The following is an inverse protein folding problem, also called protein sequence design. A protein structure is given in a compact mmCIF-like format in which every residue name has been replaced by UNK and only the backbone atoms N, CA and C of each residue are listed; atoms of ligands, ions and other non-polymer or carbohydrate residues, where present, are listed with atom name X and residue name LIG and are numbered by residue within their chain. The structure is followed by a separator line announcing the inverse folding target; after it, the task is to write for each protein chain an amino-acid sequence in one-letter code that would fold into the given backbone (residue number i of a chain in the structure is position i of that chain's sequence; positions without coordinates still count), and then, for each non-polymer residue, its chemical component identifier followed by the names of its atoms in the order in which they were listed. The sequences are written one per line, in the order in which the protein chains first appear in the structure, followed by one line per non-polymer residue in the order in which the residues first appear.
data_IF_457102133154
#
_entry.id   IF_457102133154
#
_cell.length_a   1.000
_cell.length_b   1.000
_cell.length_c   1.000
_cell.angle_alpha   90.00
_cell.angle_beta   90.00
_cell.angle_gamma   90.00
#
_symmetry.space_group_name_H-M   'P 1'
#
loop_
_entity.id
_entity.type
_entity.pdbx_description
1 polymer ?
#
# COMPACT_ATOMS: atom_id res chain seq x y z
N UNK A 1 20.96 -15.08 1.03
CA UNK A 1 19.66 -14.22 0.43
C UNK A 1 20.03 -12.39 0.60
N UNK A 2 19.38 -12.31 -0.81
CA UNK A 2 19.37 -10.69 -0.87
C UNK A 2 18.44 -10.06 -0.21
N UNK A 3 17.91 -9.26 0.10
CA UNK A 3 16.57 -8.53 0.01
C UNK A 3 16.76 -6.91 -0.82
N UNK A 4 15.23 -6.69 -1.49
CA UNK A 4 15.01 -5.64 -2.09
C UNK A 4 14.01 -4.76 -1.54
N UNK A 5 14.04 -3.77 -0.47
CA UNK A 5 12.94 -2.56 -0.27
C UNK A 5 12.45 -2.25 -1.26
N UNK A 6 10.65 -1.81 -1.83
CA UNK A 6 10.45 -1.35 -2.96
C UNK A 6 9.71 0.05 -2.39
N UNK A 7 9.72 1.22 -2.67
CA UNK A 7 8.87 1.99 -2.64
C UNK A 7 7.72 1.99 -3.40
N UNK A 8 6.54 1.70 -3.10
CA UNK A 8 5.71 1.76 -4.47
C UNK A 8 5.87 3.20 -5.42
N UNK A 9 5.02 3.13 -6.56
CA UNK A 9 5.28 4.09 -7.14
C UNK A 9 4.09 5.70 -6.23
N UNK A 10 4.46 6.89 -6.77
CA UNK A 10 3.95 7.90 -5.95
C UNK A 10 4.28 7.70 -4.31
N UNK A 11 5.17 6.47 -3.88
CA UNK A 11 5.77 6.84 -2.89
C UNK A 11 7.29 6.91 -2.81
N UNK A 12 7.72 7.92 -1.69
CA UNK A 12 9.10 7.25 -1.44
C UNK A 12 9.76 8.00 -1.86
N UNK A 13 11.01 7.51 -3.01
CA UNK A 13 11.62 7.91 -3.50
C UNK A 13 11.66 7.33 -5.36
N UNK A 14 10.50 6.54 -5.44
CA UNK A 14 10.08 5.48 -6.75
C UNK A 14 9.34 6.82 -7.39
N UNK A 15 9.46 6.81 -8.78
CA UNK A 15 8.62 7.73 -9.76
C UNK A 15 7.37 7.85 -9.19
N UNK A 16 6.73 9.26 -9.51
CA UNK A 16 5.45 9.63 -10.16
C UNK A 16 5.10 9.59 -11.11
N UNK A 17 3.64 8.95 -10.75
CA UNK A 17 2.32 8.60 -11.94
C UNK A 17 1.33 9.18 -11.75
N UNK A 18 0.64 9.73 -12.65
CA UNK A 18 -0.99 9.74 -12.36
C UNK A 18 -1.75 8.89 -12.41
N UNK A 19 -1.27 7.26 -12.48
CA UNK A 19 -2.16 6.06 -12.77
C UNK A 19 -1.79 5.57 -11.02
N UNK A 20 -2.56 4.85 -10.20
CA UNK A 20 -2.07 4.14 -9.13
C UNK A 20 -3.30 3.21 -8.99
N UNK A 21 -3.32 2.39 -10.25
CA UNK A 21 -3.79 1.23 -10.40
C UNK A 21 -2.78 -0.06 -9.78
N UNK A 22 -3.32 -1.59 -9.34
CA UNK A 22 -2.72 -3.09 -8.88
C UNK A 22 -2.11 -3.23 -9.81
N UNK A 23 -2.51 -3.52 -11.20
CA UNK A 23 -2.18 -4.18 -12.23
C UNK A 23 -0.66 -2.97 -12.89
N UNK A 24 -1.11 -1.74 -12.60
CA UNK A 24 0.08 -1.08 -13.19
C UNK A 24 1.28 -1.28 -11.49
N UNK A 25 0.84 -1.16 -10.43
CA UNK A 25 1.95 -1.56 -9.28
C UNK A 25 2.67 -2.88 -9.34
N UNK A 26 2.25 -3.77 -9.73
CA UNK A 26 2.39 -5.30 -9.99
C UNK A 26 3.29 -5.02 -11.51
N UNK A 27 3.24 -4.16 -12.44
CA UNK A 27 4.12 -3.76 -13.46
C UNK A 27 5.33 -3.34 -12.52
N UNK A 28 5.11 -2.18 -11.91
CA UNK A 28 6.66 -2.00 -11.50
C UNK A 28 7.36 -3.10 -11.02
N UNK A 29 6.87 -3.91 -9.88
CA UNK A 29 7.31 -5.25 -9.31
C UNK A 29 8.28 -5.89 -10.11
N UNK A 30 7.51 -6.82 -11.59
CA UNK A 30 8.00 -7.31 -12.60
C UNK A 30 9.37 -6.15 -12.92
N UNK A 31 9.23 -4.97 -13.14
CA UNK A 31 10.23 -4.81 -13.57
C UNK A 31 11.27 -4.14 -12.74
N UNK A 32 10.81 -4.22 -11.23
CA UNK A 32 12.10 -4.02 -10.58
C UNK A 32 13.14 -5.64 -10.31
N UNK A 33 12.31 -6.46 -10.95
CA UNK A 33 13.26 -8.10 -10.74
C UNK A 33 13.35 -7.84 -11.81
N UNK A 34 13.30 -7.24 -13.26
CA UNK A 34 14.00 -7.12 -14.37
C UNK A 34 15.31 -6.43 -14.40
N UNK A 35 15.25 -5.26 -13.79
CA UNK A 35 16.06 -4.63 -13.62
C UNK A 35 17.40 -5.14 -12.84
N UNK A 36 16.69 -5.94 -11.59
CA UNK A 36 17.99 -6.57 -10.55
C UNK A 36 18.47 -8.06 -11.35
N UNK A 37 17.90 -8.15 -12.48
CA UNK A 37 18.08 -9.88 -12.59
C UNK A 37 17.60 -10.63 -11.85
N UNK A 38 16.56 -10.61 -11.25
CA UNK A 38 15.93 -10.97 -10.79
C UNK A 38 14.61 -11.84 -10.78
N UNK A 39 15.41 -13.72 -11.11
CA UNK A 39 14.19 -14.24 -12.26
C UNK A 39 13.16 -14.63 -11.07
N UNK A 40 13.22 -15.48 -10.22
CA UNK A 40 12.02 -15.55 -8.70
C UNK A 40 12.16 -14.45 -7.55
N UNK A 41 11.26 -14.38 -6.60
CA UNK A 41 11.81 -13.61 -5.08
C UNK A 41 10.45 -14.13 -4.32
N UNK A 42 10.39 -13.63 -3.35
CA UNK A 42 9.31 -14.34 -2.00
C UNK A 42 9.28 -12.97 -1.77
N UNK A 43 7.74 -12.65 -2.28
CA UNK A 43 7.01 -11.35 -1.96
C UNK A 43 6.03 -10.91 -0.80
N UNK A 44 6.59 -10.01 -0.26
CA UNK A 44 6.05 -10.12 1.32
C UNK A 44 5.24 -7.99 1.19
N UNK A 45 4.24 -8.51 0.70
CA UNK A 45 3.70 -7.19 0.62
C UNK A 45 2.30 -6.58 1.87
N UNK A 46 2.56 -5.20 2.63
CA UNK A 46 1.56 -4.97 3.57
C UNK A 46 0.37 -3.95 2.89
N UNK A 47 -0.21 -4.06 3.70
CA UNK A 47 -2.05 -3.39 2.91
C UNK A 47 -2.06 -3.47 1.77
N UNK A 48 -1.36 -1.96 0.85
CA UNK A 48 -1.90 -1.97 -0.49
C UNK A 48 -0.68 -2.82 -0.90
N UNK A 49 0.44 -2.38 -0.58
CA UNK A 49 1.51 -3.36 -0.80
C UNK A 49 1.47 -4.99 -1.48
N UNK A 50 0.11 -5.78 -0.44
CA UNK A 50 -0.33 -6.93 -0.42
C UNK A 50 -0.80 -7.43 -1.29
N UNK A 51 -2.03 -6.18 -2.21
CA UNK A 51 -2.67 -6.66 -2.99
C UNK A 51 -2.19 -5.97 -4.56
N UNK A 52 -0.54 -5.57 -4.18
CA UNK A 52 0.27 -5.14 -5.26
C UNK A 52 0.73 -6.58 -5.78
N UNK A 53 1.26 -7.07 -4.66
CA UNK A 53 1.72 -8.75 -4.81
C UNK A 53 0.39 -9.91 -5.61
N UNK A 54 -0.58 -9.67 -4.61
CA UNK A 54 -1.10 -10.49 -5.49
C UNK A 54 -1.98 -10.25 -6.98
N UNK A 55 -2.29 -8.99 -7.33
CA UNK A 55 -1.99 -8.59 -8.74
C UNK A 55 -1.13 -8.97 -9.04
N UNK A 56 0.20 -9.06 -8.86
CA UNK A 56 1.44 -9.50 -9.44
C UNK A 56 1.19 -11.60 -10.19
N UNK A 57 0.16 -12.37 -9.32
CA UNK A 57 0.28 -13.32 -9.62
C UNK A 57 -0.16 -13.41 -10.85
N UNK A 58 -1.80 -12.75 -11.09
CA UNK A 58 -2.40 -12.96 -12.96
C UNK A 58 -1.05 -12.32 -13.83
N UNK A 59 -0.25 -11.44 -13.26
CA UNK A 59 0.56 -11.07 -14.36
C UNK A 59 1.91 -11.68 -14.36
N UNK A 60 2.26 -12.60 -13.69
CA UNK A 60 3.53 -12.97 -13.79
C UNK A 60 4.27 -14.08 -12.72
N UNK A 61 3.22 -14.96 -12.48
CA UNK A 61 3.10 -16.45 -11.34
C UNK A 61 4.49 -16.88 -11.49
N UNK A 62 5.09 -16.69 -12.27
CA UNK A 62 6.17 -17.75 -12.64
C UNK A 62 7.14 -16.77 -12.08
N UNK A 63 7.23 -16.02 -11.93
CA UNK A 63 8.50 -15.11 -10.91
C UNK A 63 8.20 -14.88 -9.20
N UNK A 64 7.01 -16.01 -9.10
CA UNK A 64 6.68 -15.64 -7.40
C UNK A 64 7.05 -17.01 -7.20
N UNK A 65 8.24 -16.85 -6.12
CA UNK A 65 8.35 -18.11 -5.42
C UNK A 65 7.62 -17.89 -3.88
N UNK A 66 6.97 -17.05 -3.52
CA UNK A 66 6.45 -17.34 -1.77
C UNK A 66 5.63 -15.89 -2.31
N UNK A 67 4.37 -16.49 -1.21
CA UNK A 67 3.85 -14.91 -1.40
C UNK A 67 3.17 -14.65 0.49
N UNK A 68 2.97 -13.81 0.80
CA UNK A 68 2.95 -12.93 2.13
C UNK A 68 2.04 -11.50 2.06
N UNK A 69 0.87 -11.63 2.49
CA UNK A 69 0.50 -10.56 2.64
C UNK A 69 -0.13 -10.15 4.09
N UNK A 70 0.17 -8.91 4.30
CA UNK A 70 0.13 -8.35 5.29
C UNK A 70 -1.05 -7.54 6.30
N UNK A 71 -2.49 -7.52 6.80
CA UNK A 71 -3.26 -7.21 7.19
C UNK A 71 -4.34 -6.55 6.19
N UNK A 72 -4.45 -7.57 4.80
CA UNK A 72 -5.25 -6.62 3.86
C UNK A 72 -5.63 -8.39 3.31
N UNK A 73 -7.22 -7.91 2.31
CA UNK A 73 -7.43 -9.16 1.76
C UNK A 73 -7.63 -8.78 0.53
N UNK A 74 -7.98 -9.56 -0.53
CA UNK A 74 -8.33 -9.69 -2.08
C UNK A 74 -9.68 -9.31 -1.92
N UNK A 75 -10.46 -7.89 -1.79
CA UNK A 75 -11.38 -7.34 -1.59
C UNK A 75 -11.54 -6.24 -1.83
N UNK A 76 -12.93 -5.60 -2.27
CA UNK A 76 -12.90 -4.42 -2.40
C UNK A 76 -13.38 -3.79 -1.27
N UNK A 77 -13.26 -3.40 -0.51
CA UNK A 77 -13.53 -2.25 0.53
C UNK A 77 -14.44 -1.82 0.96
N UNK A 78 -14.97 -0.73 -0.24
CA UNK A 78 -16.25 -0.28 -0.25
C UNK A 78 -16.61 1.41 0.62
N UNK A 79 -15.26 1.16 1.48
CA UNK A 79 -15.54 2.64 2.42
C UNK A 79 -14.24 3.60 2.22
N UNK A 80 -15.11 4.52 2.73
CA UNK A 80 -13.80 5.89 2.60
C UNK A 80 -13.21 5.60 3.96
N UNK A 81 -12.35 4.74 4.37
CA UNK A 81 -11.73 4.63 5.58
C UNK A 81 -10.65 6.00 6.25
N UNK A 82 -9.88 6.81 4.74
CA UNK A 82 -8.91 7.09 5.10
C UNK A 82 -9.00 9.01 4.60
N UNK A 83 -10.27 9.18 4.81
CA UNK A 83 -10.81 10.97 3.92
C UNK A 83 -10.43 11.89 5.35
N UNK A 84 -10.15 11.07 6.66
CA UNK A 84 -10.01 11.68 8.13
C UNK A 84 -8.15 11.83 7.82
N UNK A 85 -7.59 10.68 7.24
CA UNK A 85 -6.32 11.23 7.07
C UNK A 85 -5.65 11.96 5.81
N UNK A 86 -6.22 12.28 4.68
CA UNK A 86 -6.58 12.32 4.09
C UNK A 86 -6.74 14.14 4.65
N UNK A 87 -7.44 14.51 4.84
CA UNK A 87 -8.06 15.75 5.51
C UNK A 87 -6.62 16.35 6.19
N UNK A 88 -6.23 15.04 7.07
CA UNK A 88 -4.88 15.84 7.79
C UNK A 88 -3.51 16.10 7.12
N UNK A 89 -3.28 15.33 5.93
CA UNK A 89 -2.44 15.42 5.15
C UNK A 89 -2.54 16.91 4.66
N UNK A 90 -3.41 17.25 3.53
CA UNK A 90 -3.53 18.59 3.34
C UNK A 90 -3.85 19.87 4.41
N UNK A 91 -4.27 19.64 5.74
CA UNK A 91 -4.11 20.50 6.29
C UNK A 91 -2.40 21.23 6.55
N UNK A 92 -1.50 19.81 7.23
CA UNK A 92 0.62 19.75 7.22
C UNK A 92 0.56 20.79 6.17
N UNK A 93 0.31 20.30 4.63
CA UNK A 93 0.47 20.80 3.08
C UNK A 93 0.00 22.00 2.83
N UNK A 94 -0.81 22.74 3.61
CA UNK A 94 -1.33 24.04 3.72
C UNK A 94 -1.22 24.94 5.07
N UNK A 95 -0.18 24.13 5.72
CA UNK A 95 0.61 24.60 6.49
C UNK A 95 1.91 25.41 6.49
N UNK A 96 2.43 26.25 7.65
CA UNK A 96 3.75 26.60 7.18
C UNK A 96 4.88 25.66 7.92
N UNK A 97 4.15 24.21 8.42
CA UNK A 97 4.95 23.23 8.88
C UNK A 97 6.26 22.61 8.27
N UNK A 98 7.34 22.82 8.61
CA UNK A 98 8.67 22.47 7.88
C UNK A 98 8.98 20.85 8.91
N UNK A 99 8.74 20.74 10.05
CA UNK A 99 9.49 19.90 10.54
C UNK A 99 8.30 18.52 11.15
N UNK A 100 8.87 17.87 11.71
CA UNK A 100 7.84 16.58 11.81
C UNK A 100 6.98 16.55 13.28
N UNK A 101 7.26 17.35 14.18
CA UNK A 101 6.77 18.35 15.33
C UNK A 101 5.76 19.32 15.19
N UNK A 102 5.67 19.97 13.97
CA UNK A 102 4.95 20.87 13.73
C UNK A 102 4.01 20.20 13.15
N UNK A 103 4.00 19.63 11.69
CA UNK A 103 3.39 19.15 11.15
C UNK A 103 2.50 17.69 12.44
N UNK A 104 3.27 17.45 13.63
CA UNK A 104 1.97 16.05 14.31
C UNK A 104 1.08 17.54 14.95
N UNK A 105 1.43 18.37 15.31
CA UNK A 105 0.42 19.29 16.07
C UNK A 105 -1.03 19.76 14.88
N UNK A 106 -0.70 19.63 13.66
CA UNK A 106 -1.41 19.95 12.63
C UNK A 106 -2.46 18.74 13.07
N UNK A 107 -1.87 17.47 12.39
CA UNK A 107 -2.36 16.38 12.36
C UNK A 107 -3.34 15.74 13.03
N UNK A 108 -3.03 16.37 14.34
CA UNK A 108 -3.70 16.29 16.24
C UNK A 108 -4.97 16.66 15.85
N UNK A 109 -4.93 17.91 14.94
CA UNK A 109 -6.75 18.44 15.10
C UNK A 109 -7.50 17.72 14.34
N UNK A 110 -7.13 17.25 13.25
CA UNK A 110 -7.37 15.88 12.62
C UNK A 110 -7.97 14.70 12.97
N UNK A 111 -6.71 13.68 13.61
CA UNK A 111 -6.32 12.29 14.20
C UNK A 111 -6.40 12.48 15.33
N UNK A 112 -7.09 11.22 15.93
CA UNK A 112 -6.78 10.90 17.29
C UNK A 112 -6.06 10.28 17.68
N UNK A 113 -5.62 8.83 16.73
CA UNK A 113 -4.53 7.58 16.71
C UNK A 113 -3.01 8.63 16.93
N UNK A 114 -2.51 8.73 17.79
CA UNK A 114 -1.20 8.89 17.69
C UNK A 114 0.02 7.73 16.75
N UNK A 115 -0.33 6.64 16.77
CA UNK A 115 0.04 5.83 16.52
C UNK A 115 0.51 5.58 14.21
N UNK A 116 -0.73 6.66 14.25
CA UNK A 116 -1.11 6.55 12.84
C UNK A 116 -0.19 8.19 12.25
N UNK A 117 -0.10 9.16 13.42
CA UNK A 117 0.00 10.45 12.88
C UNK A 117 1.32 9.90 12.87
N UNK A 118 2.51 9.79 13.60
CA UNK A 118 3.80 9.05 14.12
C UNK A 118 4.21 7.85 12.20
N UNK A 119 2.90 6.98 12.19
CA UNK A 119 3.41 6.46 10.82
C UNK A 119 3.58 6.76 9.89
N UNK A 120 2.34 7.84 9.59
CA UNK A 120 2.25 8.86 8.41
C UNK A 120 3.40 10.43 8.47
N UNK A 121 4.31 10.63 9.49
CA UNK A 121 4.89 11.25 9.33
C UNK A 121 6.34 10.78 8.70
N UNK A 122 6.77 9.34 8.82
CA UNK A 122 7.58 8.77 8.48
C UNK A 122 7.97 9.12 6.83
N UNK A 123 7.28 9.77 6.23
CA UNK A 123 7.19 10.05 5.36
C UNK A 123 6.70 12.07 4.81
N UNK A 124 7.19 12.47 5.72
CA UNK A 124 7.35 13.95 5.85
C UNK A 124 8.71 14.16 6.14
N UNK A 125 9.31 14.49 5.09
CA UNK A 125 10.92 15.09 5.16
C UNK A 125 10.87 16.61 4.73
N UNK A 126 11.68 17.32 5.38
CA UNK A 126 12.60 18.33 4.75
C UNK A 126 10.70 19.59 4.25
N UNK A 127 10.01 19.16 5.25
CA UNK A 127 8.77 20.11 4.85
C UNK A 127 7.48 19.58 3.60
N UNK A 128 7.99 18.39 3.18
CA UNK A 128 7.55 17.97 2.18
C UNK A 128 7.13 16.55 2.57
N UNK A 129 5.94 16.15 1.66
CA UNK A 129 5.35 14.97 2.09
C UNK A 129 6.17 13.82 0.93
N UNK A 130 6.61 12.35 1.40
CA UNK A 130 7.19 11.49 0.23
C UNK A 130 6.08 10.76 -0.74
N UNK A 131 4.64 11.12 -0.61
CA UNK A 131 3.79 10.56 -1.07
C UNK A 131 3.15 11.90 -2.34
N UNK A 132 2.76 11.04 -3.21
CA UNK A 132 2.16 12.46 -4.60
C UNK A 132 0.82 12.27 -3.72
N UNK A 133 -0.05 13.06 -3.33
CA UNK A 133 -1.02 13.07 -2.69
C UNK A 133 -2.34 13.42 -3.28
N UNK A 134 -2.20 14.36 -4.25
CA UNK A 134 -3.16 14.49 -4.76
C UNK A 134 -3.44 13.31 -5.92
N UNK A 135 -2.97 12.45 -6.41
CA UNK A 135 -2.83 11.30 -7.45
C UNK A 135 -3.51 10.71 -6.21
N UNK A 136 -2.91 10.13 -4.74
CA UNK A 136 -3.46 9.25 -3.97
C UNK A 136 -5.05 9.51 -4.20
N UNK A 137 -5.36 10.56 -3.50
CA UNK A 137 -6.36 10.68 -3.59
C UNK A 137 -7.38 10.86 -4.80
N UNK A 138 -7.16 10.64 -5.67
CA UNK A 138 -7.68 11.11 -7.13
C UNK A 138 -7.70 9.49 -7.41
N UNK A 139 -7.20 8.61 -7.36
CA UNK A 139 -6.77 7.22 -7.52
C UNK A 139 -7.39 6.48 -5.42
N UNK A 140 -7.76 7.06 -5.26
CA UNK A 140 -8.44 6.41 -4.14
C UNK A 140 -8.98 5.22 -4.47
N UNK A 141 -9.89 5.12 -4.70
CA UNK A 141 -11.15 3.87 -5.61
C UNK A 141 -10.52 3.14 -6.32
N UNK A 142 -9.02 3.00 -6.70
CA UNK A 142 -8.77 1.98 -6.99
C UNK A 142 -7.94 1.29 -6.12
N UNK A 143 -7.18 1.60 -5.17
CA UNK A 143 -6.56 2.00 -4.04
C UNK A 143 -7.37 0.76 -2.80
N UNK A 144 -9.13 0.88 -2.06
CA UNK A 144 -9.16 0.57 -2.24
C UNK A 144 -10.23 -1.03 -2.36
N UNK A 145 -10.50 -0.09 -4.08
CA UNK A 145 -10.77 -1.53 -5.14
C UNK A 145 -10.32 -2.81 -5.13
N UNK A 146 -10.82 -3.65 -5.97
CA UNK A 146 -10.10 -5.04 -6.16
C UNK A 146 -11.08 -5.63 -7.17
N UNK A 147 -10.23 -5.84 -8.22
CA UNK A 147 -10.72 -6.96 -8.77
C UNK A 147 -10.43 -8.11 -8.80
N UNK A 148 -11.49 -9.29 -9.09
CA UNK A 148 -11.02 -10.80 -8.88
C UNK A 148 -10.15 -11.03 -9.85
N UNK A 149 -9.13 -12.26 -9.10
CA UNK A 149 -8.04 -12.66 -10.75
C UNK A 149 -8.33 -14.03 -10.49
N UNK A 150 -7.62 -14.71 -11.17
CA UNK A 150 -7.50 -16.28 -10.90
C UNK A 150 -6.43 -16.75 -9.59
N UNK A 151 -7.02 -17.66 -9.13
CA UNK A 151 -6.58 -18.11 -7.95
C UNK A 151 -4.92 -18.53 -8.03
N UNK A 152 -3.82 -18.27 -7.60
CA UNK A 152 -2.31 -18.43 -7.62
C UNK A 152 -2.40 -20.24 -7.14
N UNK A 153 -1.95 -21.21 -7.87
CA UNK A 153 -1.95 -22.56 -7.24
C UNK A 153 -1.04 -22.77 -6.08
N UNK A 154 -1.00 -21.47 -5.49
CA UNK A 154 0.62 -22.20 -4.46
C UNK A 154 -0.12 -21.24 -3.16
N UNK A 155 0.49 -21.85 -2.04
CA UNK A 155 0.03 -21.04 -0.69
C UNK A 155 0.78 -19.91 -0.49
N UNK A 156 -0.19 -19.48 -0.22
CA UNK A 156 0.04 -17.50 -0.01
C UNK A 156 -0.34 -18.03 1.60
N UNK A 157 0.72 -16.71 2.38
CA UNK A 157 0.33 -16.21 3.70
C UNK A 157 -0.45 -15.10 3.86
N UNK A 158 -1.78 -15.50 4.47
CA UNK A 158 -1.79 -13.86 5.12
C UNK A 158 -2.06 -14.10 6.50
N UNK A 159 -1.04 -12.90 6.92
CA UNK A 159 -1.19 -12.47 8.59
C UNK A 159 -1.80 -11.30 8.70
N UNK A 160 -3.06 -11.45 9.19
CA UNK A 160 -4.10 -10.31 9.75
C UNK A 160 -3.41 -9.71 10.88
N UNK A 161 -3.61 -8.49 10.98
CA UNK A 161 -4.12 -7.45 12.19
C UNK A 161 -4.97 -7.89 13.14
N UNK A 162 -4.10 -8.07 14.99
CA UNK A 162 -5.21 -8.59 15.32
C UNK A 162 -6.36 -7.93 15.76
N UNK A 163 -6.86 -6.49 15.78
CA UNK A 163 -8.02 -5.39 16.32
C UNK A 163 -8.03 -5.14 14.66
N UNK A 164 -7.43 -5.83 13.61
CA UNK A 164 -8.20 -5.07 12.19
C UNK A 164 -9.06 -5.23 11.58
N UNK A 165 -9.60 -4.09 11.22
CA UNK A 165 -10.85 -4.48 10.23
C UNK A 165 -10.65 -4.80 8.89
N UNK A 166 -9.59 -5.16 8.43
CA UNK A 166 -9.08 -5.36 6.73
C UNK A 166 -8.98 -6.38 6.72
N UNK A 167 -8.53 -7.79 8.23
CA UNK A 167 -9.31 -9.13 7.35
C UNK A 167 -10.07 -9.55 9.06
N UNK A 168 -11.40 -9.94 8.18
CA UNK A 168 -12.19 -10.26 9.34
C UNK A 168 -12.61 -11.63 8.68
N UNK A 169 -13.27 -12.25 9.56
CA UNK A 169 -14.16 -13.49 9.24
C UNK A 169 -15.17 -13.26 7.87
N UNK A 170 -15.37 -12.16 7.74
CA UNK A 170 -16.40 -11.57 6.79
C UNK A 170 -15.56 -12.07 5.37
N UNK A 171 -14.30 -11.76 5.05
CA UNK A 171 -13.43 -12.10 4.29
C UNK A 171 -13.11 -13.40 3.98
N UNK A 172 -12.84 -14.38 4.61
CA UNK A 172 -12.93 -15.76 4.93
C UNK A 172 -12.61 -15.81 3.67
N UNK A 173 -14.37 -16.09 2.69
CA UNK A 173 -13.94 -16.90 1.66
C UNK A 173 -12.96 -16.03 0.22
N UNK A 174 -12.74 -14.70 0.28
CA UNK A 174 -12.42 -14.56 -0.44
C UNK A 174 -10.74 -14.77 -0.35
N UNK A 175 -9.84 -14.82 1.05
CA UNK A 175 -8.79 -15.04 1.27
C UNK A 175 -8.73 -16.67 0.72
N UNK A 176 -9.63 -17.85 1.11
CA UNK A 176 -9.60 -19.25 0.78
C UNK A 176 -9.38 -19.64 -0.72
N UNK A 177 -9.95 -18.33 -1.82
CA UNK A 177 -10.27 -17.83 -3.08
C UNK A 177 -8.80 -17.93 -3.67
N UNK A 178 -8.13 -17.45 -3.20
CA UNK A 178 -7.11 -16.41 -3.75
C UNK A 178 -5.51 -17.42 -3.34
#
# INVERSE_FOLDING_TARGET
HGIVQVDMRNHGLSPRSPEMTYPAMAQDLLDTLDAHQIERATFIGHSMGGKAVMALTALAPERISGLVAIDIAPVDYHVRRHDEIFAAIRAVSESAASTRQQAAQVMREHLQEEGVIQFLLKSFVDGDWRFNVPVLWDQYPHIVGWETIPAWPHPTQFIPGGNSPYVTDAYRDALLAQ
#
